data_IF_453341804741
#
_entry.id   IF_453341804741
#
_cell.length_a   1.000
_cell.length_b   1.000
_cell.length_c   1.000
_cell.angle_alpha   90.00
_cell.angle_beta   90.00
_cell.angle_gamma   90.00
#
_symmetry.space_group_name_H-M   'P 1'
#
loop_
_entity.id
_entity.type
_entity.pdbx_description
1 polymer ?
#
# COMPACT_ATOMS: atom_id res chain seq x y z
N UNK A 1 -21.86 14.83 -15.11
CA UNK A 1 -20.59 15.62 -14.30
C UNK A 1 -20.20 14.92 -12.99
N UNK A 2 -20.30 14.30 -12.37
CA UNK A 2 -19.75 13.37 -11.61
C UNK A 2 -18.45 12.13 -11.94
N UNK A 3 -19.07 12.05 -13.11
CA UNK A 3 -17.66 11.20 -13.89
C UNK A 3 -16.56 11.86 -14.08
N UNK A 4 -16.38 13.29 -14.61
CA UNK A 4 -15.24 14.05 -14.84
C UNK A 4 -14.01 14.35 -13.65
N UNK A 5 -15.09 14.65 -12.31
CA UNK A 5 -14.52 15.02 -11.44
C UNK A 5 -13.44 13.30 -10.91
N UNK A 6 -13.96 12.11 -10.83
CA UNK A 6 -13.84 10.81 -10.38
C UNK A 6 -12.42 10.95 -11.16
N UNK A 7 -12.64 10.70 -12.55
CA UNK A 7 -11.66 10.50 -13.73
C UNK A 7 -10.60 11.83 -13.27
N UNK A 8 -10.57 12.88 -12.98
CA UNK A 8 -9.56 13.39 -12.75
C UNK A 8 -8.52 13.17 -11.81
N UNK A 9 -9.42 13.13 -10.35
CA UNK A 9 -8.95 12.14 -9.81
C UNK A 9 -8.07 10.92 -9.89
N UNK A 10 -8.59 10.10 -10.42
CA UNK A 10 -8.02 8.69 -11.07
C UNK A 10 -6.55 9.23 -11.69
N UNK A 11 -6.50 10.23 -12.25
CA UNK A 11 -5.33 10.47 -13.24
C UNK A 11 -4.27 10.93 -12.32
N UNK A 12 -4.84 11.92 -11.49
CA UNK A 12 -3.77 12.12 -10.27
C UNK A 12 -3.34 10.87 -9.44
N UNK A 13 -3.80 9.76 -9.62
CA UNK A 13 -3.05 8.24 -9.17
C UNK A 13 -1.85 7.73 -9.79
N UNK A 14 -2.09 7.97 -10.68
CA UNK A 14 -1.43 7.52 -12.20
C UNK A 14 0.28 8.00 -11.80
N UNK A 15 1.03 6.28 -11.95
CA UNK A 15 2.18 5.92 -11.48
C UNK A 15 2.27 5.67 -9.20
N UNK A 16 1.47 6.49 -8.89
CA UNK A 16 1.26 6.36 -7.53
C UNK A 16 1.47 4.85 -6.95
N UNK A 17 2.16 4.38 -5.84
CA UNK A 17 1.49 3.28 -4.89
C UNK A 17 0.46 2.98 -3.97
N UNK A 18 -0.50 1.99 -4.71
CA UNK A 18 -1.79 2.20 -3.97
C UNK A 18 -1.77 1.04 -3.41
N UNK A 19 -2.86 1.02 -2.40
CA UNK A 19 -3.41 0.40 -1.38
C UNK A 19 -4.77 -0.04 -1.83
N UNK A 20 -5.23 -1.07 -2.52
CA UNK A 20 -6.12 -1.52 -3.02
C UNK A 20 -6.71 -2.98 -2.53
N UNK A 21 -8.08 -2.35 -1.25
CA UNK A 21 -8.50 -3.33 -0.60
C UNK A 21 -9.71 -4.15 -2.00
N UNK A 22 -9.86 -5.72 -1.86
CA UNK A 22 -10.75 -6.50 -2.59
C UNK A 22 -11.92 -6.80 -1.56
N UNK A 23 -12.89 -6.97 -2.14
CA UNK A 23 -14.09 -7.97 -1.87
C UNK A 23 -13.66 -9.11 -0.86
N UNK A 24 -12.96 -9.79 -1.10
CA UNK A 24 -12.59 -11.34 -0.76
C UNK A 24 -11.46 -11.03 0.84
N UNK A 25 -11.29 -9.92 0.84
CA UNK A 25 -10.34 -8.99 1.90
C UNK A 25 -8.72 -9.22 1.87
N UNK A 26 -8.86 -9.48 0.60
CA UNK A 26 -7.57 -9.22 0.02
C UNK A 26 -6.76 -8.07 0.04
N UNK A 27 -5.49 -7.56 -0.26
CA UNK A 27 -4.95 -5.96 -0.21
C UNK A 27 -4.00 -6.64 -1.43
N UNK A 28 -3.77 -5.24 -2.34
CA UNK A 28 -3.11 -5.43 -3.37
C UNK A 28 -2.24 -3.89 -3.48
N UNK A 29 -0.93 -3.92 -2.98
CA UNK A 29 -0.22 -2.92 -3.33
C UNK A 29 0.52 -2.65 -4.51
N UNK A 30 1.04 -1.66 -5.11
CA UNK A 30 1.17 -1.61 -6.60
C UNK A 30 1.28 -0.16 -6.87
N UNK A 31 1.68 0.10 -8.43
CA UNK A 31 1.93 1.06 -9.11
C UNK A 31 0.70 1.09 -9.94
N UNK A 32 -0.24 2.37 -9.74
CA UNK A 32 -1.46 2.27 -10.67
C UNK A 32 -0.70 2.65 -12.32
N UNK A 33 -0.61 1.68 -13.12
CA UNK A 33 -0.22 1.84 -14.66
C UNK A 33 -1.44 2.45 -15.11
N UNK A 34 -2.93 2.22 -15.29
CA UNK A 34 -4.04 2.48 -16.06
C UNK A 34 -4.95 2.16 -15.48
N UNK A 35 -6.14 3.15 -15.45
CA UNK A 35 -7.91 2.81 -15.20
C UNK A 35 -8.89 2.68 -16.15
N UNK A 36 -9.85 1.94 -16.33
CA UNK A 36 -10.85 2.33 -16.98
C UNK A 36 -11.93 2.61 -16.84
N UNK A 37 -12.71 2.79 -17.54
CA UNK A 37 -14.40 3.91 -16.95
C UNK A 37 -15.03 2.05 -16.09
N UNK A 38 -15.02 0.81 -16.25
CA UNK A 38 -15.75 0.50 -15.72
C UNK A 38 -14.56 0.68 -14.17
N UNK A 39 -13.71 1.01 -13.64
CA UNK A 39 -12.82 1.17 -12.71
C UNK A 39 -11.79 -0.23 -12.61
N UNK A 40 -11.97 -0.80 -13.82
CA UNK A 40 -10.47 -1.94 -14.05
C UNK A 40 -9.51 -1.19 -13.41
N UNK A 41 -8.38 -1.72 -12.97
CA UNK A 41 -7.04 -1.15 -12.61
C UNK A 41 -6.21 -2.35 -13.10
N UNK A 42 -4.65 -1.53 -13.59
CA UNK A 42 -4.11 -2.31 -13.54
C UNK A 42 -2.61 -1.71 -12.53
N UNK A 43 -2.14 -2.58 -11.88
CA UNK A 43 -1.35 -2.42 -11.01
C UNK A 43 0.08 -2.93 -11.38
N UNK A 44 1.33 -2.03 -11.51
CA UNK A 44 2.74 -3.07 -11.02
C UNK A 44 2.81 -2.86 -10.12
N UNK A 45 4.32 -4.19 -10.46
CA UNK A 45 5.10 -4.71 -8.93
C UNK A 45 4.09 -4.79 -7.92
N UNK A 46 3.49 -5.22 -7.98
CA UNK A 46 1.92 -5.57 -7.36
C UNK A 46 2.34 -6.50 -6.18
N UNK A 47 2.03 -6.48 -4.92
CA UNK A 47 2.06 -7.39 -3.48
C UNK A 47 0.88 -7.39 -3.41
N UNK A 48 0.25 -9.13 -3.04
CA UNK A 48 -0.85 -9.48 -2.63
C UNK A 48 -0.88 -9.60 -1.01
N UNK A 49 -1.73 -9.17 -0.33
CA UNK A 49 -1.27 -9.20 1.36
C UNK A 49 -2.91 -10.00 1.98
N UNK A 50 -2.72 -11.45 2.24
CA UNK A 50 -3.92 -11.46 2.56
C UNK A 50 -4.25 -12.21 4.00
N UNK A 51 -5.21 -11.84 4.80
CA UNK A 51 -5.61 -11.98 6.52
C UNK A 51 -5.90 -13.19 6.19
N UNK A 52 -4.94 -14.41 6.36
CA UNK A 52 -5.50 -16.10 6.62
C UNK A 52 -4.92 -16.03 8.32
N UNK A 53 -6.03 -16.21 8.66
CA UNK A 53 -6.31 -16.78 10.61
C UNK A 53 -5.98 -18.47 10.31
N UNK A 54 -4.68 -18.09 9.96
CA UNK A 54 -3.99 -20.53 10.50
C UNK A 54 -4.56 -20.55 12.28
N UNK A 55 -5.66 -21.27 12.14
CA UNK A 55 -5.94 -21.85 13.38
C UNK A 55 -4.74 -23.07 13.38
N UNK A 56 -3.93 -22.35 13.61
CA UNK A 56 -2.52 -23.16 14.77
C UNK A 56 -3.65 -24.00 15.88
N UNK A 57 -3.22 -25.04 16.46
CA UNK A 57 -3.72 -25.66 17.46
C UNK A 57 -3.39 -25.12 18.84
N UNK A 58 -2.99 -24.27 18.69
CA UNK A 58 -2.11 -23.73 20.25
C UNK A 58 -1.75 -22.29 20.12
N UNK A 59 -2.50 -21.15 20.44
CA UNK A 59 -2.55 -19.84 20.11
C UNK A 59 -2.54 -19.44 18.81
N UNK A 60 -3.96 -18.65 18.28
CA UNK A 60 -4.28 -17.98 16.83
C UNK A 60 -3.20 -16.66 16.53
N UNK A 61 -2.33 -17.13 16.21
CA UNK A 61 -0.99 -16.02 15.43
C UNK A 61 -2.10 -15.93 14.06
N UNK A 62 -2.19 -14.48 13.78
CA UNK A 62 -2.36 -14.13 12.51
C UNK A 62 -0.78 -13.64 11.60
N UNK A 63 -0.90 -14.53 10.99
CA UNK A 63 0.17 -14.43 9.76
C UNK A 63 -0.52 -13.76 8.38
N UNK A 64 -0.13 -12.70 8.17
CA UNK A 64 -0.42 -12.25 7.07
C UNK A 64 0.61 -12.46 6.10
N UNK A 65 0.24 -13.31 5.05
CA UNK A 65 0.90 -14.23 3.95
C UNK A 65 0.88 -13.05 3.22
N UNK A 66 2.51 -12.71 2.64
CA UNK A 66 2.60 -11.61 1.19
C UNK A 66 2.82 -12.45 0.47
N UNK A 67 2.46 -12.16 -1.07
CA UNK A 67 3.17 -13.16 -2.16
C UNK A 67 3.48 -11.52 -3.05
N UNK A 68 4.42 -11.88 -3.93
CA UNK A 68 4.69 -10.87 -5.15
C UNK A 68 3.93 -11.65 -6.40
N UNK A 69 3.33 -10.72 -7.57
CA UNK A 69 2.33 -11.10 -8.29
C UNK A 69 2.80 -10.44 -9.61
N UNK A 70 3.66 -9.11 -9.66
CA UNK A 70 4.38 -8.22 -10.47
C UNK A 70 2.94 -7.75 -11.44
N UNK A 71 2.65 -7.85 -12.72
CA UNK A 71 1.67 -7.48 -12.83
C UNK A 71 0.27 -8.33 -13.15
N UNK A 72 -0.89 -6.97 -12.42
CA UNK A 72 -1.81 -7.47 -12.18
C UNK A 72 -2.91 -6.42 -12.62
N UNK A 73 -4.13 -7.20 -13.28
CA UNK A 73 -5.37 -6.48 -13.29
C UNK A 73 -6.25 -6.90 -12.20
N UNK A 74 -7.01 -5.95 -11.70
CA UNK A 74 -7.83 -5.85 -11.09
C UNK A 74 -9.32 -5.32 -11.36
N UNK A 75 -10.65 -6.47 -11.54
CA UNK A 75 -11.57 -6.01 -12.14
C UNK A 75 -12.54 -5.04 -11.17
N UNK A 76 -12.87 -3.84 -11.83
CA UNK A 76 -13.52 -2.55 -11.00
C UNK A 76 -14.85 -2.91 -9.78
N UNK A 77 -15.60 -4.26 -10.26
CA UNK A 77 -16.79 -4.61 -9.60
C UNK A 77 -16.09 -5.23 -8.02
N UNK A 78 -14.84 -5.90 -7.87
CA UNK A 78 -14.32 -6.16 -6.38
C UNK A 78 -13.43 -5.31 -5.64
N UNK A 79 -13.34 -4.06 -6.19
CA UNK A 79 -12.49 -3.06 -5.42
C UNK A 79 -13.38 -2.51 -4.51
N UNK A 80 -13.22 -2.23 -3.14
CA UNK A 80 -13.94 -1.97 -2.26
C UNK A 80 -13.45 -0.26 -1.80
N UNK A 81 -11.76 -0.68 -1.55
CA UNK A 81 -11.27 0.60 -0.78
C UNK A 81 -10.21 1.01 -1.89
N UNK A 82 -9.32 2.17 -2.44
CA UNK A 82 -7.97 2.69 -3.24
C UNK A 82 -7.58 3.70 -2.30
N UNK A 83 -6.42 3.69 -2.16
CA UNK A 83 -6.03 4.63 -0.88
C UNK A 83 -4.13 4.28 -1.96
N UNK A 84 -3.53 5.86 -1.62
CA UNK A 84 -2.55 6.15 -1.60
C UNK A 84 -1.63 5.45 -0.42
N UNK A 85 -0.62 4.76 -1.07
CA UNK A 85 0.42 3.32 0.19
C UNK A 85 1.73 4.77 0.11
N UNK A 86 1.71 4.91 0.91
CA UNK A 86 3.01 5.60 1.58
C UNK A 86 3.96 4.33 2.08
N UNK A 87 4.99 4.12 1.74
CA UNK A 87 6.30 3.42 2.58
C UNK A 87 6.44 3.79 3.76
N UNK A 88 6.39 3.41 4.67
CA UNK A 88 6.84 3.55 5.79
C UNK A 88 8.29 3.58 5.69
N UNK A 89 8.88 4.94 6.04
CA UNK A 89 10.12 5.30 6.98
C UNK A 89 10.88 3.98 7.38
N UNK A 90 11.84 3.24 6.58
CA UNK A 90 12.84 2.29 7.39
C UNK A 90 13.70 2.95 8.09
N UNK A 91 13.08 2.71 9.95
CA UNK A 91 13.80 2.96 11.11
C UNK A 91 14.94 2.22 11.00
N UNK A 92 16.28 2.02 10.50
CA UNK A 92 17.43 1.25 10.72
C UNK A 92 18.01 2.38 11.84
N UNK A 93 18.31 1.42 12.85
CA UNK A 93 18.91 1.10 14.16
C UNK A 93 19.86 1.99 14.24
N UNK A 94 20.78 2.41 13.15
CA UNK A 94 21.64 3.71 12.51
C UNK A 94 21.18 5.20 12.31
N UNK A 95 20.05 5.16 11.74
CA UNK A 95 19.20 6.43 12.20
C UNK A 95 18.57 7.12 13.12
N UNK A 96 18.11 6.41 14.19
CA UNK A 96 17.98 6.62 15.31
C UNK A 96 19.22 6.82 16.32
N UNK A 97 20.74 6.49 16.20
CA UNK A 97 21.77 7.33 16.54
C UNK A 97 21.87 8.65 15.52
N UNK A 98 21.72 8.62 14.88
CA UNK A 98 21.87 10.04 14.10
C UNK A 98 21.14 11.04 14.32
N UNK A 99 20.07 10.68 14.93
CA UNK A 99 18.80 11.94 15.25
C UNK A 99 19.45 12.47 16.68
N UNK A 100 19.80 11.43 17.65
CA UNK A 100 20.30 11.42 18.86
C UNK A 100 21.75 12.35 19.13
N UNK A 101 22.48 12.16 18.25
CA UNK A 101 23.81 13.21 17.48
C UNK A 101 23.43 14.54 17.11
N UNK A 102 22.56 14.27 16.35
CA UNK A 102 22.38 15.77 15.87
C UNK A 102 21.32 16.53 17.08
N UNK A 103 20.72 15.90 17.99
CA UNK A 103 19.84 16.57 19.31
C UNK A 103 20.78 17.12 20.10
N UNK A 104 22.12 16.09 20.28
CA UNK A 104 22.76 16.80 21.70
C UNK A 104 23.96 17.96 20.96
N UNK A 105 24.52 18.09 19.56
CA UNK A 105 25.06 18.46 18.92
C UNK A 105 24.06 20.33 19.11
N UNK A 106 23.07 19.99 19.23
CA UNK A 106 22.28 21.28 19.22
C UNK A 106 22.13 22.31 20.94
N UNK A 107 21.95 21.07 22.29
CA UNK A 107 22.38 21.54 23.23
C UNK A 107 23.38 22.31 23.66
N UNK A 108 24.91 21.76 23.23
CA UNK A 108 25.84 22.65 23.32
C UNK A 108 26.35 23.68 22.66
N UNK A 109 25.53 24.00 21.72
CA UNK A 109 25.40 25.86 21.12
C UNK A 109 24.65 26.63 21.98
N UNK A 110 23.91 26.35 23.10
CA UNK A 110 23.55 27.73 24.18
C UNK A 110 24.47 28.15 24.93
#
# INVERSE_FOLDING_TARGET
>A
MADCALRARMTSYLNEQLRVSISDGRVFIGALICFDNHKNIILKDCSEFAKKTIKLKSGDKERELTRYLGLVLIPGQHIVRCQVYVRPPIITEETALTKELENGMQALKT
#
